data_IF_317049399604
#
_entry.id   IF_317049399604
#
_cell.length_a   1.000
_cell.length_b   1.000
_cell.length_c   1.000
_cell.angle_alpha   90.00
_cell.angle_beta   90.00
_cell.angle_gamma   90.00
#
_symmetry.space_group_name_H-M   'P 1'
#
loop_
_entity.id
_entity.type
_entity.pdbx_description
1 polymer ?
#
# COMPACT_ATOMS: atom_id res chain seq x y z
N UNK A 1 -12.26 -7.55 -16.62
CA UNK A 1 -12.03 -7.30 -14.97
C UNK A 1 -10.73 -8.40 -14.93
N UNK A 2 -9.48 -7.59 -14.25
CA UNK A 2 -8.02 -8.08 -14.40
C UNK A 2 -8.52 -9.29 -13.26
N UNK A 3 -7.33 -10.31 -13.18
CA UNK A 3 -7.26 -11.32 -12.05
C UNK A 3 -7.23 -10.90 -10.85
N UNK A 4 -6.42 -9.56 -10.49
CA UNK A 4 -5.88 -9.06 -9.08
C UNK A 4 -7.30 -8.05 -8.78
N UNK A 5 -7.95 -7.81 -10.12
CA UNK A 5 -9.11 -6.74 -9.30
C UNK A 5 -10.47 -7.90 -9.39
N UNK A 6 -10.26 -8.90 -9.98
CA UNK A 6 -11.68 -10.14 -8.61
C UNK A 6 -10.96 -10.69 -7.65
N UNK A 7 -9.54 -10.74 -7.27
CA UNK A 7 -9.05 -10.70 -6.38
C UNK A 7 -9.25 -9.97 -4.93
N UNK A 8 -9.57 -8.84 -5.38
CA UNK A 8 -9.29 -7.30 -4.61
C UNK A 8 -11.29 -7.32 -4.17
N UNK A 9 -12.04 -7.53 -5.17
CA UNK A 9 -13.64 -8.21 -4.95
C UNK A 9 -13.78 -8.95 -3.59
N UNK A 10 -13.48 -10.47 -4.07
CA UNK A 10 -13.41 -11.11 -3.54
C UNK A 10 -13.35 -10.65 -1.47
N UNK A 11 -11.95 -10.36 -1.61
CA UNK A 11 -11.66 -9.41 -0.52
C UNK A 11 -12.72 -8.71 0.37
N UNK A 12 -13.00 -7.68 -0.74
CA UNK A 12 -13.73 -6.70 -0.17
C UNK A 12 -15.34 -7.10 0.06
N UNK A 13 -15.49 -8.35 -0.34
CA UNK A 13 -16.90 -9.11 0.18
C UNK A 13 -16.47 -9.66 1.45
N UNK A 14 -16.00 -10.05 1.96
CA UNK A 14 -15.21 -10.16 3.45
C UNK A 14 -15.69 -9.31 4.29
N UNK A 15 -16.40 -10.11 5.38
CA UNK A 15 -16.79 -9.32 6.89
C UNK A 15 -14.99 -8.69 6.79
N UNK A 16 -14.53 -7.73 7.77
CA UNK A 16 -13.86 -6.88 8.13
C UNK A 16 -13.27 -7.56 9.13
N UNK A 17 -13.83 -8.55 10.02
CA UNK A 17 -12.63 -9.21 11.08
C UNK A 17 -11.83 -10.49 10.30
N UNK A 18 -12.53 -10.93 9.08
CA UNK A 18 -12.04 -11.61 8.08
C UNK A 18 -10.70 -10.97 7.31
N UNK A 19 -10.95 -9.86 6.87
CA UNK A 19 -9.69 -9.28 6.19
C UNK A 19 -8.76 -8.72 6.84
N UNK A 20 -8.92 -8.40 8.34
CA UNK A 20 -8.01 -7.94 9.50
C UNK A 20 -7.24 -9.42 9.35
N UNK A 21 -7.56 -10.72 10.19
CA UNK A 21 -6.70 -11.65 10.75
C UNK A 21 -6.15 -12.20 9.01
N UNK A 22 -6.85 -11.60 7.86
CA UNK A 22 -5.69 -12.43 6.76
C UNK A 22 -4.58 -11.38 6.56
N UNK A 23 -4.86 -10.46 6.59
CA UNK A 23 -3.48 -9.40 6.61
C UNK A 23 -2.80 -9.76 7.70
N UNK A 24 -2.94 -9.91 9.02
CA UNK A 24 -1.94 -10.18 10.12
C UNK A 24 -1.30 -11.03 9.87
N UNK A 25 -2.23 -12.31 9.38
CA UNK A 25 -1.34 -13.75 9.23
C UNK A 25 -0.27 -13.62 8.03
N UNK A 26 -0.89 -12.60 7.28
CA UNK A 26 0.69 -12.12 5.74
C UNK A 26 1.29 -11.20 6.73
N UNK A 27 0.69 -10.51 7.49
CA UNK A 27 2.24 -9.31 7.62
C UNK A 27 3.38 -9.99 8.80
N UNK A 28 2.59 -11.18 9.64
CA UNK A 28 3.12 -11.40 10.55
C UNK A 28 4.37 -12.19 9.84
N UNK A 29 4.81 -12.89 8.48
CA UNK A 29 5.63 -13.94 8.39
C UNK A 29 6.72 -12.70 7.94
N UNK A 30 6.66 -11.00 7.62
CA UNK A 30 8.07 -10.73 7.12
C UNK A 30 9.33 -10.32 8.07
N UNK A 31 10.11 -10.99 7.50
CA UNK A 31 11.16 -10.74 8.32
C UNK A 31 12.07 -9.20 7.73
N UNK A 32 11.08 -8.50 7.86
CA UNK A 32 11.56 -7.14 7.28
C UNK A 32 13.34 -7.00 6.79
N UNK A 33 13.32 -7.43 5.78
CA UNK A 33 14.48 -7.97 4.99
C UNK A 33 14.70 -6.57 3.90
N UNK A 34 13.44 -6.05 3.93
CA UNK A 34 12.62 -4.51 2.97
C UNK A 34 13.05 -4.55 1.71
N UNK A 35 13.31 -6.00 1.02
CA UNK A 35 13.58 -6.27 -0.48
C UNK A 35 12.16 -5.45 -1.29
N UNK A 36 11.21 -5.61 -0.82
CA UNK A 36 10.07 -4.85 -1.90
C UNK A 36 9.72 -3.23 -1.30
N UNK A 37 10.79 -2.86 -0.16
CA UNK A 37 11.55 -1.34 -0.34
C UNK A 37 12.29 -1.36 -1.55
N UNK A 38 13.48 -1.99 -1.58
CA UNK A 38 14.51 -1.45 -2.48
C UNK A 38 14.66 -2.02 -3.53
N UNK A 39 13.32 -2.81 -3.97
CA UNK A 39 12.94 -3.45 -5.51
C UNK A 39 12.00 -2.37 -5.98
N UNK A 40 11.29 -1.24 -5.27
CA UNK A 40 10.10 -0.46 -5.73
C UNK A 40 11.10 0.43 -6.55
N UNK A 41 10.54 1.37 -7.92
CA UNK A 41 10.63 2.29 -8.09
C UNK A 41 10.00 3.52 -7.61
N UNK A 42 8.68 3.66 -7.37
CA UNK A 42 8.57 4.43 -6.28
C UNK A 42 8.80 5.24 -4.91
N UNK A 43 9.48 3.89 -4.44
CA UNK A 43 10.33 4.09 -3.15
C UNK A 43 11.82 4.78 -2.91
N UNK A 44 11.54 5.92 -3.48
CA UNK A 44 13.38 6.96 -3.97
C UNK A 44 13.19 7.70 -2.89
N UNK A 45 12.42 7.66 -2.01
CA UNK A 45 12.49 9.26 -0.22
C UNK A 45 13.90 9.12 -0.03
N UNK A 46 14.83 10.43 0.11
CA UNK A 46 15.34 10.74 0.37
C UNK A 46 16.09 10.11 1.96
N UNK A 47 14.97 10.31 2.70
CA UNK A 47 14.68 9.95 3.97
C UNK A 47 13.87 8.98 4.16
N UNK A 48 14.06 7.42 4.27
CA UNK A 48 13.29 6.61 4.77
C UNK A 48 12.71 6.69 6.05
N UNK A 49 11.55 6.66 6.66
CA UNK A 49 10.87 6.28 8.07
C UNK A 49 11.51 5.29 8.66
N UNK A 50 11.53 4.12 7.66
CA UNK A 50 12.15 2.93 8.36
C UNK A 50 13.88 2.96 8.77
N UNK A 51 14.78 3.80 8.37
CA UNK A 51 16.03 4.46 8.81
C UNK A 51 15.96 5.46 10.05
N UNK A 52 14.86 5.90 10.59
CA UNK A 52 14.89 6.62 11.63
C UNK A 52 14.44 6.22 13.18
N UNK A 53 15.56 6.30 14.25
CA UNK A 53 15.21 5.96 15.34
C UNK A 53 14.72 7.39 16.06
N UNK A 54 14.72 8.64 15.49
CA UNK A 54 14.42 9.58 16.36
C UNK A 54 13.24 10.71 15.61
N UNK A 55 11.95 10.47 16.51
CA UNK A 55 11.49 9.18 16.60
C UNK A 55 11.73 8.22 15.52
N UNK A 56 11.43 6.90 16.25
CA UNK A 56 10.98 5.95 15.90
C UNK A 56 9.53 5.31 15.36
N UNK A 57 9.10 5.39 14.47
CA UNK A 57 7.67 5.28 13.45
C UNK A 57 7.88 3.66 13.60
N UNK A 58 8.51 2.91 13.03
CA UNK A 58 8.61 1.71 12.86
C UNK A 58 9.95 1.01 13.17
N UNK A 59 9.48 -0.11 13.99
CA UNK A 59 10.09 -0.91 14.99
C UNK A 59 11.52 -1.58 14.14
N UNK A 60 12.73 -1.57 14.16
CA UNK A 60 13.60 -1.92 13.04
C UNK A 60 13.59 -3.61 13.46
N UNK A 61 13.51 -4.11 14.39
CA UNK A 61 12.86 -5.74 14.70
C UNK A 61 11.52 -6.00 13.94
N UNK A 62 12.06 -7.68 13.72
CA UNK A 62 10.44 -8.31 12.52
C UNK A 62 9.79 -8.76 14.45
N UNK A 63 8.63 -8.15 14.14
CA UNK A 63 7.34 -8.43 14.85
C UNK A 63 6.33 -8.55 15.08
N UNK A 64 5.33 -8.60 15.25
CA UNK A 64 3.44 -8.56 14.45
C UNK A 64 3.37 -6.59 14.47
N UNK A 65 3.40 -6.03 15.39
CA UNK A 65 3.14 -4.51 15.56
C UNK A 65 4.01 -3.69 14.49
N UNK A 66 5.47 -3.81 14.57
CA UNK A 66 6.46 -3.56 13.66
C UNK A 66 6.55 -3.36 12.25
N UNK A 67 6.12 -5.29 12.02
CA UNK A 67 5.23 -5.75 10.23
C UNK A 67 4.37 -5.19 10.35
N UNK A 68 2.90 -5.10 10.95
CA UNK A 68 1.70 -4.29 9.95
C UNK A 68 1.82 -2.93 9.94
N UNK A 69 2.63 -1.91 11.42
CA UNK A 69 2.90 -0.94 11.32
C UNK A 69 3.78 -0.52 9.29
N UNK A 70 4.60 -1.11 9.28
CA UNK A 70 5.82 -0.82 8.11
C UNK A 70 4.64 -1.20 6.72
N UNK A 71 4.24 -2.36 6.67
CA UNK A 71 3.23 -2.42 5.77
C UNK A 71 2.33 -1.85 5.02
N UNK A 72 1.93 -1.14 6.17
CA UNK A 72 0.60 -0.18 6.39
C UNK A 72 0.94 0.88 5.46
N UNK A 73 2.25 1.48 6.14
CA UNK A 73 2.76 2.69 6.16
C UNK A 73 2.93 2.96 4.89
N UNK A 74 4.23 1.67 3.97
CA UNK A 74 4.63 1.26 2.64
C UNK A 74 3.11 1.18 1.89
N UNK A 75 2.29 0.16 2.40
CA UNK A 75 1.14 0.71 1.59
C UNK A 75 0.37 2.24 1.18
N UNK A 76 0.35 3.25 1.70
CA UNK A 76 -0.19 4.50 2.19
C UNK A 76 0.73 5.46 1.39
N UNK A 77 1.74 5.45 1.64
CA UNK A 77 3.20 5.59 0.29
C UNK A 77 2.73 5.47 -0.85
N UNK A 78 2.32 4.13 -1.10
CA UNK A 78 1.85 4.16 -2.92
C UNK A 78 0.56 4.40 -2.92
N UNK A 79 -0.40 4.65 -2.44
CA UNK A 79 -1.88 5.26 -2.66
C UNK A 79 -1.72 6.29 -3.40
N UNK A 80 -2.51 5.81 -4.77
CA UNK A 80 -2.26 6.74 -5.93
C UNK A 80 -0.83 6.68 -6.46
N UNK A 81 -0.18 6.10 -6.40
CA UNK A 81 1.45 6.16 -6.87
C UNK A 81 1.60 4.62 -7.50
N UNK A 82 1.45 3.84 -6.57
CA UNK A 82 1.74 2.99 -7.59
C UNK A 82 0.81 1.97 -8.81
N UNK A 83 1.98 1.68 -9.78
CA UNK A 83 1.50 1.59 -11.10
C UNK A 83 1.51 0.01 -11.53
N UNK A 84 1.34 -0.87 -10.33
CA UNK A 84 0.91 -2.10 -10.52
C UNK A 84 2.05 -3.08 -11.59
N UNK A 85 3.16 -2.76 -10.98
CA UNK A 85 4.57 -3.62 -12.06
C UNK A 85 4.71 -4.57 -10.92
N UNK A 86 4.24 -5.20 -10.19
CA UNK A 86 4.16 -6.39 -9.26
C UNK A 86 5.72 -6.77 -8.73
N UNK A 87 6.81 -5.61 -8.83
CA UNK A 87 8.01 -6.38 -8.19
C UNK A 87 8.38 -6.75 -7.26
N UNK A 88 7.30 -5.67 -5.69
CA UNK A 88 7.19 -5.84 -4.73
C UNK A 88 6.70 -7.93 -4.65
N UNK A 89 5.79 -8.60 -4.99
CA UNK A 89 5.41 -9.42 -4.55
C UNK A 89 6.75 -10.90 -5.03
N UNK A 90 7.21 -10.25 -6.30
CA UNK A 90 8.30 -11.04 -7.18
C UNK A 90 9.56 -11.08 -5.62
N UNK A 91 10.32 -9.78 -5.25
CA UNK A 91 10.93 -9.84 -4.44
C UNK A 91 11.09 -10.05 -3.07
N UNK A 92 9.75 -10.41 -2.79
CA UNK A 92 9.30 -10.82 -1.15
C UNK A 92 10.05 -12.47 -1.08
N UNK A 93 10.81 -12.66 -0.67
CA UNK A 93 11.10 -13.81 0.15
C UNK A 93 9.97 -15.13 0.70
N UNK A 94 9.32 -14.77 1.45
CA UNK A 94 8.34 -14.68 2.49
C UNK A 94 6.46 -15.19 1.63
N UNK A 95 6.57 -14.51 0.14
CA UNK A 95 5.14 -14.21 -0.38
C UNK A 95 3.89 -13.97 0.03
N UNK A 96 4.36 -12.14 0.63
CA UNK A 96 3.59 -12.04 0.85
C UNK A 96 3.05 -10.88 -0.24
N UNK A 97 1.72 -10.93 -0.54
CA UNK A 97 0.74 -10.55 -1.52
C UNK A 97 0.84 -9.04 -1.33
N UNK A 98 1.43 -8.22 -1.56
CA UNK A 98 2.23 -6.64 -1.40
C UNK A 98 0.87 -6.10 -2.54
N UNK A 99 1.10 -6.79 -3.37
CA UNK A 99 0.98 -6.07 -4.58
C UNK A 99 -0.80 -5.86 -4.51
N UNK A 100 -1.78 -7.01 -4.05
CA UNK A 100 -2.89 -7.02 -3.28
C UNK A 100 -3.36 -6.31 -2.51
N UNK A 101 -2.43 -5.52 -1.98
CA UNK A 101 -3.02 -4.24 -1.02
C UNK A 101 -2.89 -2.99 -2.15
N UNK A 102 -1.87 -2.67 -2.56
CA UNK A 102 -1.46 -1.99 -3.38
C UNK A 102 -2.50 -1.35 -4.53
N UNK A 103 -2.79 -2.82 -5.19
CA UNK A 103 -4.24 -2.74 -6.19
C UNK A 103 -5.79 -2.64 -5.20
N UNK A 104 -5.73 -2.89 -3.91
CA UNK A 104 -7.11 -2.81 -3.28
C UNK A 104 -6.95 -0.85 -3.18
N UNK A 105 -5.86 -0.74 -3.07
CA UNK A 105 -5.90 0.91 -2.54
C UNK A 105 -5.97 1.67 -4.15
N UNK A 106 -5.47 1.47 -5.17
CA UNK A 106 -5.23 1.79 -6.59
C UNK A 106 -6.89 2.35 -6.74
N UNK A 107 -7.41 0.98 -6.82
CA UNK A 107 -9.12 1.25 -6.92
C UNK A 107 -9.87 1.99 -5.95
N UNK A 108 -9.32 2.28 -4.88
CA UNK A 108 -9.84 3.19 -4.25
C UNK A 108 -9.68 4.61 -4.22
N UNK A 109 -8.44 4.63 -4.80
CA UNK A 109 -7.92 6.34 -5.44
C UNK A 109 -8.70 6.59 -6.65
N UNK A 110 -9.05 5.78 -7.54
CA UNK A 110 -10.18 5.68 -8.86
C UNK A 110 -11.31 6.05 -8.22
N UNK A 111 -12.06 5.38 -7.16
CA UNK A 111 -12.98 5.37 -6.70
C UNK A 111 -13.56 6.61 -6.32
N UNK A 112 -12.42 7.39 -5.34
CA UNK A 112 -12.89 8.60 -4.67
C UNK A 112 -12.54 9.63 -5.53
N UNK A 113 -11.61 9.96 -6.73
CA UNK A 113 -11.02 11.02 -7.17
C UNK A 113 -10.97 10.73 -8.84
N UNK A 114 -11.07 9.64 -9.49
CA UNK A 114 -11.30 9.03 -10.50
C UNK A 114 -9.88 8.84 -11.33
N UNK A 115 -8.58 8.58 -10.30
CA UNK A 115 -7.50 8.79 -10.89
C UNK A 115 -7.23 7.56 -10.74
N UNK A 116 -5.96 7.49 -11.62
CA UNK A 116 -5.66 5.88 -12.08
C UNK A 116 -3.46 6.30 -12.59
N UNK A 117 -2.78 5.64 -11.39
CA UNK A 117 -1.24 6.40 -11.36
C UNK A 117 -0.68 5.42 -13.03
N UNK A 118 0.02 6.40 -13.12
CA UNK A 118 0.97 5.88 -14.68
C UNK A 118 -0.24 6.05 -15.86
N UNK A 119 -0.92 6.25 -15.72
CA UNK A 119 -2.08 6.39 -17.32
C UNK A 119 -1.70 7.57 -17.94
N UNK A 120 -1.35 9.05 -17.16
CA UNK A 120 -1.34 10.04 -18.43
C UNK A 120 -0.13 11.13 -16.90
N UNK A 121 0.67 11.23 -17.68
CA UNK A 121 1.33 12.15 -17.03
C UNK A 121 1.06 14.11 -16.84
N UNK A 122 -0.08 14.05 -17.52
CA UNK A 122 -0.40 15.64 -17.23
C UNK A 122 -1.62 15.71 -15.90
N UNK A 123 -1.52 13.97 -15.56
CA UNK A 123 -2.56 14.35 -14.51
C UNK A 123 -1.88 14.38 -12.89
N UNK A 124 -2.56 15.48 -12.25
CA UNK A 124 -2.22 15.23 -11.03
C UNK A 124 -2.38 14.47 -10.01
N UNK A 125 -1.99 14.23 -9.36
CA UNK A 125 -1.91 12.94 -8.09
C UNK A 125 -2.77 13.52 -7.23
N UNK A 126 -3.87 12.64 -6.16
CA UNK A 126 -4.99 13.24 -5.46
C UNK A 126 -4.34 13.68 -4.09
N UNK A 127 -3.15 13.29 -3.54
CA UNK A 127 -2.77 13.53 -1.99
C UNK A 127 -1.98 15.06 -2.84
N UNK A 128 -1.28 15.62 -3.39
CA UNK A 128 -0.65 16.73 -3.50
C UNK A 128 -1.80 17.71 -4.18
N UNK A 129 -3.26 18.16 -4.43
CA UNK A 129 -4.23 18.76 -5.43
C UNK A 129 -4.76 19.25 -4.57
N UNK A 130 -5.36 20.01 -4.03
CA UNK A 130 -6.82 20.54 -3.68
C UNK A 130 -7.80 20.70 -4.61
N UNK A 131 -9.16 20.50 -3.98
CA UNK A 131 -10.39 20.34 -4.89
C UNK A 131 -11.25 20.88 -3.97
N UNK A 132 -11.99 22.58 -4.16
CA UNK A 132 -12.82 22.95 -3.75
C UNK A 132 -14.26 21.98 -3.66
N UNK A 133 -14.38 21.04 -4.52
CA UNK A 133 -15.73 20.02 -4.86
C UNK A 133 -15.01 19.08 -4.74
N UNK A 134 -14.36 18.57 -3.63
CA UNK A 134 -13.93 17.48 -3.32
C UNK A 134 -15.19 16.91 -2.39
N UNK A 135 -14.98 15.61 -2.15
CA UNK A 135 -16.70 14.72 -1.81
C UNK A 135 -17.04 15.21 -0.16
N UNK A 136 -15.89 15.22 0.24
CA UNK A 136 -14.95 15.44 1.55
C UNK A 136 -16.42 14.36 2.57
N UNK A 137 -16.62 12.99 2.41
CA UNK A 137 -17.29 12.09 3.05
C UNK A 137 -16.66 11.81 3.86
N UNK A 138 -15.96 11.95 4.06
CA UNK A 138 -15.02 11.71 5.18
C UNK A 138 -14.88 11.83 7.22
N UNK A 139 -15.51 13.14 7.26
CA UNK A 139 -15.44 13.98 8.14
C UNK A 139 -17.27 13.36 8.65
N UNK A 140 -17.90 12.80 9.08
CA UNK A 140 -19.32 12.42 9.46
C UNK A 140 -19.34 13.10 11.09
#
# INVERSE_FOLDING_TARGET
>A
MSPIDSKVAEMDAQPSQVRWNFWMEQFDRCIKCYACRQVCPLCYCERCITEKNQPQWIDTSAHPEGNLSWNLIRAIHLAGRCTFCGECDRACPVNIPLNLINRKLGLVAKEAYGYAAGMDPGSLPPMIVFKPDDKENFIR
#
